data_IF_980681375875
#
_entry.id   IF_980681375875
#
_cell.length_a   1.000
_cell.length_b   1.000
_cell.length_c   1.000
_cell.angle_alpha   90.00
_cell.angle_beta   90.00
_cell.angle_gamma   90.00
#
_symmetry.space_group_name_H-M   'P 1'
#
loop_
_entity.id
_entity.type
_entity.pdbx_description
1 polymer ?
#
# COMPACT_ATOMS: atom_id res chain seq x y z
N UNK A 1 -15.18 -17.52 4.84
CA UNK A 1 -13.96 -17.49 3.64
C UNK A 1 -13.55 -15.49 4.20
N UNK A 2 -12.45 -15.72 4.44
CA UNK A 2 -12.06 -14.07 4.79
C UNK A 2 -11.45 -13.59 3.10
N UNK A 3 -12.30 -12.21 3.10
CA UNK A 3 -11.44 -11.63 2.01
C UNK A 3 -10.27 -10.73 2.53
N UNK A 4 -9.35 -10.57 1.30
CA UNK A 4 -8.28 -9.76 1.61
C UNK A 4 -8.12 -8.99 0.81
N UNK A 5 -7.54 -7.45 0.86
CA UNK A 5 -7.96 -6.27 0.29
C UNK A 5 -6.64 -6.45 -0.78
N UNK A 6 -6.55 -6.10 -2.02
CA UNK A 6 -5.52 -5.88 -2.85
C UNK A 6 -5.08 -4.15 -2.96
N UNK A 7 -3.57 -3.95 -3.12
CA UNK A 7 -3.38 -2.49 -3.57
C UNK A 7 -2.49 -2.34 -4.24
N UNK A 8 -2.63 -1.98 -5.58
CA UNK A 8 -1.05 -1.56 -6.66
C UNK A 8 -0.59 0.03 -6.31
N UNK A 9 0.61 0.10 -5.54
CA UNK A 9 1.46 1.06 -5.92
C UNK A 9 2.60 1.47 -6.60
N UNK A 10 1.81 2.69 -7.44
CA UNK A 10 2.75 3.58 -8.54
C UNK A 10 3.51 4.89 -7.68
N UNK A 11 4.94 4.65 -7.61
CA UNK A 11 5.83 5.93 -7.34
C UNK A 11 6.23 6.66 -8.89
N UNK A 12 6.47 7.81 -8.22
CA UNK A 12 6.42 8.47 -9.35
C UNK A 12 7.73 8.53 -10.42
N UNK A 13 8.89 8.21 -9.91
CA UNK A 13 10.48 7.32 -9.64
C UNK A 13 10.71 6.25 -9.88
N UNK A 14 9.82 5.52 -9.14
CA UNK A 14 10.08 4.08 -8.62
C UNK A 14 9.20 3.22 -10.06
N UNK A 15 8.36 3.82 -10.51
CA UNK A 15 7.31 2.65 -11.18
C UNK A 15 6.49 2.43 -10.29
N UNK A 16 5.84 0.85 -10.75
CA UNK A 16 4.86 -0.24 -10.06
C UNK A 16 5.69 -0.61 -8.81
N UNK A 17 5.60 -0.05 -7.56
CA UNK A 17 6.20 -0.46 -6.74
C UNK A 17 5.66 -1.91 -5.71
N UNK A 18 4.46 -2.13 -6.37
CA UNK A 18 3.68 -3.32 -5.69
C UNK A 18 4.37 -4.52 -6.99
N UNK A 19 4.92 -4.65 -8.05
CA UNK A 19 5.27 -5.58 -8.96
C UNK A 19 6.26 -6.47 -7.89
N UNK A 20 5.41 -8.02 -8.96
CA UNK A 20 6.24 -8.85 -8.46
C UNK A 20 5.94 -9.16 -6.85
N UNK A 21 5.11 -8.61 -5.82
CA UNK A 21 4.74 -8.19 -4.37
C UNK A 21 4.28 -9.66 -3.87
N UNK A 22 3.23 -10.03 -4.31
CA UNK A 22 2.66 -11.20 -4.11
C UNK A 22 2.67 -12.48 -4.67
N UNK A 23 4.22 -12.45 -5.12
CA UNK A 23 4.62 -13.77 -5.74
C UNK A 23 5.17 -15.11 -4.16
N UNK A 24 5.21 -16.24 -4.90
CA UNK A 24 5.92 -16.93 -4.35
C UNK A 24 7.52 -17.11 -3.33
N UNK A 25 7.78 -16.33 -4.12
CA UNK A 25 9.47 -15.97 -3.72
C UNK A 25 9.70 -14.64 -2.78
N UNK A 26 8.17 -13.81 -2.78
CA UNK A 26 8.20 -12.97 -2.06
C UNK A 26 7.39 -13.07 -0.65
N UNK A 27 6.62 -13.63 -1.22
CA UNK A 27 5.70 -13.89 0.72
C UNK A 27 5.29 -15.37 0.70
N UNK A 28 5.92 -16.45 -0.04
CA UNK A 28 5.74 -17.59 -0.01
C UNK A 28 4.38 -18.12 -0.21
N UNK A 29 3.90 -19.13 0.83
CA UNK A 29 3.10 -19.95 0.10
C UNK A 29 1.59 -18.99 0.32
N UNK A 30 1.51 -17.98 0.47
CA UNK A 30 0.41 -16.74 0.97
C UNK A 30 0.15 -16.31 0.02
N UNK A 31 0.81 -16.47 -1.74
CA UNK A 31 0.80 -16.07 -2.64
C UNK A 31 -0.30 -16.04 -3.16
N UNK A 32 -1.43 -15.58 -4.12
CA UNK A 32 -2.13 -15.58 -4.99
C UNK A 32 -1.99 -15.19 -6.14
N UNK A 33 -2.43 -16.38 -7.11
CA UNK A 33 -1.72 -15.70 -8.48
C UNK A 33 -2.22 -14.67 -9.01
N UNK A 34 -3.55 -14.49 -9.13
CA UNK A 34 -4.12 -13.18 -9.99
C UNK A 34 -3.97 -11.97 -9.32
N UNK A 35 -3.15 -11.86 -8.29
CA UNK A 35 -2.61 -11.03 -7.55
C UNK A 35 -1.28 -11.04 -7.50
N UNK A 36 -0.42 -11.17 -8.41
CA UNK A 36 0.97 -11.24 -8.11
C UNK A 36 1.78 -10.01 -7.94
N UNK A 37 0.81 -8.76 -8.21
CA UNK A 37 1.32 -7.51 -9.07
C UNK A 37 0.79 -6.45 -7.84
N UNK A 38 -0.07 -6.77 -6.93
CA UNK A 38 -0.15 -6.19 -5.91
C UNK A 38 -0.09 -6.47 -4.17
N UNK A 39 -0.74 -5.91 -3.48
CA UNK A 39 -0.02 -5.67 -1.99
C UNK A 39 -1.17 -6.33 -1.48
N UNK A 40 -0.84 -7.68 -0.84
CA UNK A 40 -1.72 -8.05 0.09
C UNK A 40 -1.93 -7.21 1.18
N UNK A 41 -3.43 -6.53 1.53
CA UNK A 41 -3.98 -5.89 2.54
C UNK A 41 -4.11 -6.93 3.76
N UNK A 42 -3.89 -6.97 5.02
CA UNK A 42 -4.31 -7.75 6.04
C UNK A 42 -5.39 -6.46 7.12
N UNK A 43 -4.99 -5.56 6.88
CA UNK A 43 -5.85 -4.72 7.71
C UNK A 43 -5.89 -3.13 6.88
N UNK A 44 -6.88 -2.49 7.33
CA UNK A 44 -6.64 -1.04 6.16
C UNK A 44 -7.69 -0.12 7.96
N UNK A 45 -6.52 1.04 7.65
CA UNK A 45 -7.82 2.16 8.83
C UNK A 45 -7.41 3.51 8.28
N UNK A 46 -9.05 4.15 7.94
CA UNK A 46 -8.72 5.79 7.85
C UNK A 46 -9.66 6.19 8.54
N UNK A 47 -9.77 7.63 8.96
CA UNK A 47 -10.69 7.90 9.39
C UNK A 47 -10.65 9.36 9.30
N UNK A 48 -12.12 9.83 8.17
CA UNK A 48 -12.46 11.04 8.10
C UNK A 48 -13.12 12.00 10.01
N UNK A 49 -12.66 13.08 10.09
CA UNK A 49 -12.66 14.04 11.24
C UNK A 49 -13.13 15.33 10.84
N UNK A 50 -13.97 16.36 11.50
CA UNK A 50 -14.30 17.35 11.52
C UNK A 50 -13.72 17.87 12.16
N UNK A 51 -12.08 18.45 12.21
CA UNK A 51 -11.48 19.40 13.09
C UNK A 51 -11.34 20.68 12.74
N UNK A 52 -12.58 21.29 14.37
CA UNK A 52 -13.04 22.64 13.94
C UNK A 52 -14.59 22.89 13.20
N UNK A 53 -15.17 22.17 13.31
CA UNK A 53 -16.64 22.15 12.56
C UNK A 53 -16.31 22.78 11.60
N UNK A 54 -15.73 22.82 10.31
CA UNK A 54 -15.49 23.67 9.41
C UNK A 54 -15.99 23.13 7.74
N UNK A 55 -16.42 23.53 7.16
CA UNK A 55 -16.97 23.00 5.93
C UNK A 55 -16.78 22.03 5.19
N UNK A 56 -15.19 21.09 5.93
CA UNK A 56 -14.13 20.34 4.62
C UNK A 56 -13.74 19.54 5.80
N UNK A 57 -14.45 17.83 5.43
CA UNK A 57 -13.43 16.91 6.33
C UNK A 57 -12.16 16.88 6.17
N UNK A 58 -11.07 16.71 7.41
CA UNK A 58 -9.62 16.54 7.89
C UNK A 58 -9.87 14.86 7.75
N UNK A 59 -9.43 14.56 6.39
CA UNK A 59 -8.49 12.99 6.04
C UNK A 59 -7.01 12.63 6.92
N UNK A 60 -7.26 11.80 8.06
CA UNK A 60 -6.28 11.21 8.69
C UNK A 60 -5.57 10.25 7.80
N UNK A 61 -4.12 9.90 7.84
CA UNK A 61 -3.52 9.38 7.15
C UNK A 61 -4.02 8.02 7.26
N UNK A 62 -3.93 7.05 5.41
CA UNK A 62 -4.17 5.90 5.94
C UNK A 62 -3.02 4.51 6.19
N UNK A 63 -3.35 3.99 7.31
CA UNK A 63 -2.77 2.86 7.42
C UNK A 63 -3.33 1.54 7.45
N UNK A 64 -2.21 1.02 6.70
CA UNK A 64 -2.02 -0.02 6.16
C UNK A 64 -1.58 -1.39 7.47
N UNK A 65 -2.09 -3.02 7.18
CA UNK A 65 -0.77 -3.85 7.40
C UNK A 65 -0.43 -4.95 6.91
N UNK A 66 0.09 -4.58 5.93
CA UNK A 66 0.39 -5.59 5.36
C UNK A 66 1.87 -7.06 5.78
N UNK A 67 2.09 -7.85 4.96
CA UNK A 67 3.35 -8.93 4.84
C UNK A 67 4.61 -8.00 4.40
N UNK A 68 5.77 -8.35 5.31
CA UNK A 68 7.11 -8.44 4.79
C UNK A 68 7.46 -8.66 3.43
N UNK A 69 6.89 -7.88 2.23
CA UNK A 69 7.32 -8.56 0.77
C UNK A 69 8.13 -7.43 -0.04
N UNK A 70 8.57 -8.09 -1.45
CA UNK A 70 10.01 -7.24 -2.01
C UNK A 70 9.45 -5.97 -2.12
N UNK A 71 7.62 -4.68 -2.20
CA UNK A 71 7.17 -3.54 -2.26
C UNK A 71 7.82 -3.03 -0.67
N UNK A 72 8.31 -3.56 0.65
CA UNK A 72 8.39 -3.19 1.87
C UNK A 72 9.96 -2.31 1.34
N UNK A 73 10.62 -3.01 0.95
CA UNK A 73 12.26 -1.93 0.69
C UNK A 73 11.97 -0.59 0.06
N UNK A 74 11.07 -1.00 -1.32
CA UNK A 74 10.93 0.03 -2.20
C UNK A 74 9.96 1.50 -1.64
N UNK A 75 8.64 0.89 -0.59
CA UNK A 75 8.46 1.58 0.02
C UNK A 75 8.67 2.80 1.49
N UNK A 76 10.02 1.78 2.02
CA UNK A 76 10.70 2.02 2.94
C UNK A 76 11.97 3.39 2.13
N UNK A 77 12.20 2.90 1.34
CA UNK A 77 12.86 4.20 -0.19
C UNK A 77 12.10 5.27 -0.03
N UNK A 78 11.19 4.92 -0.49
CA UNK A 78 10.03 6.10 -0.50
C UNK A 78 9.36 7.08 0.24
N UNK A 79 9.41 6.36 1.54
CA UNK A 79 9.37 7.34 2.91
C UNK A 79 10.87 8.24 3.31
N UNK A 80 12.05 7.70 3.15
CA UNK A 80 13.28 8.21 3.32
C UNK A 80 13.57 9.30 2.28
N UNK A 81 13.28 9.16 0.79
CA UNK A 81 13.91 9.97 0.05
C UNK A 81 13.31 11.23 -0.05
N UNK A 82 13.53 12.18 0.26
CA UNK A 82 13.36 13.69 -0.19
C UNK A 82 13.03 13.85 -1.68
N UNK A 83 11.36 13.30 -2.17
CA UNK A 83 10.84 13.67 -2.86
C UNK A 83 10.01 12.61 -3.81
N UNK A 84 10.08 11.65 -3.70
CA UNK A 84 9.31 9.78 -3.52
C UNK A 84 8.14 10.40 -3.40
N UNK A 85 7.35 11.12 -4.01
CA UNK A 85 5.90 11.41 -4.35
C UNK A 85 5.12 9.37 -4.59
N UNK A 86 4.21 9.27 -4.15
CA UNK A 86 3.38 8.17 -4.89
C UNK A 86 2.60 8.66 -5.64
N UNK A 87 2.41 8.09 -6.59
CA UNK A 87 1.59 8.60 -7.68
C UNK A 87 -0.11 7.92 -7.98
N UNK A 88 -0.35 7.05 -7.87
CA UNK A 88 -1.26 6.06 -7.85
C UNK A 88 -1.89 5.36 -6.44
N UNK A 89 -2.54 5.24 -6.04
CA UNK A 89 -3.01 3.73 -4.92
C UNK A 89 -4.49 2.97 -5.31
N UNK A 90 -3.94 2.15 -5.93
CA UNK A 90 -5.26 1.42 -6.70
C UNK A 90 -5.87 0.41 -5.83
#
# INVERSE_FOLDING_TARGET
MASHGYMSITGKTQGLISAGCSTQESIGNKCQTDHRDEIMVLSFTHTLLNIGNLDRATHQPISIVKNIDKSTALLAQAATAAGTKINEVC
#
